data_IF_193746795385
#
_entry.id   IF_193746795385
#
_cell.length_a   1.000
_cell.length_b   1.000
_cell.length_c   1.000
_cell.angle_alpha   90.00
_cell.angle_beta   90.00
_cell.angle_gamma   90.00
#
_symmetry.space_group_name_H-M   'P 1'
#
loop_
_entity.id
_entity.type
_entity.pdbx_description
1 polymer ?
#
# COMPACT_ATOMS: atom_id res chain seq x y z
N UNK A 1 19.09 -7.43 4.30
CA UNK A 1 18.38 -7.35 3.10
C UNK A 1 16.68 -7.97 3.04
N UNK A 2 16.41 -6.95 2.31
CA UNK A 2 15.06 -6.70 2.07
C UNK A 2 14.15 -8.31 1.40
N UNK A 3 13.04 -8.49 2.48
CA UNK A 3 12.78 -9.94 1.17
C UNK A 3 11.10 -9.33 0.63
N UNK A 4 10.49 -9.73 -0.15
CA UNK A 4 9.34 -9.82 -0.60
C UNK A 4 8.85 -10.99 0.00
N UNK A 5 7.33 -10.85 0.38
CA UNK A 5 6.29 -11.67 0.66
C UNK A 5 5.02 -11.90 0.35
N UNK A 6 4.66 -12.58 0.15
CA UNK A 6 3.08 -12.77 -0.60
C UNK A 6 2.19 -13.21 1.16
N UNK A 7 0.95 -13.14 1.42
CA UNK A 7 -0.05 -13.16 2.25
C UNK A 7 -0.41 -14.73 1.36
N UNK A 8 -0.91 -15.52 2.11
CA UNK A 8 -1.45 -16.96 1.62
C UNK A 8 -2.53 -16.78 0.54
N UNK A 9 -3.83 -15.92 1.11
CA UNK A 9 -4.60 -15.83 -0.06
C UNK A 9 -4.23 -14.80 -1.44
N UNK A 10 -3.32 -14.08 -0.96
CA UNK A 10 -2.50 -13.62 -2.33
C UNK A 10 -1.57 -13.96 -2.93
N UNK A 11 -1.06 -15.63 -2.81
CA UNK A 11 -0.57 -16.68 -3.39
C UNK A 11 -1.44 -17.18 -4.28
N UNK A 12 -2.30 -17.31 -3.88
CA UNK A 12 -3.30 -18.51 -4.30
C UNK A 12 -4.67 -17.02 -5.67
N UNK A 13 -4.30 -16.00 -5.52
CA UNK A 13 -5.50 -15.27 -6.26
C UNK A 13 -5.01 -13.79 -7.24
N UNK A 14 -3.53 -14.14 -7.13
CA UNK A 14 -2.80 -12.91 -8.02
C UNK A 14 -2.23 -13.53 -9.46
N UNK A 15 -3.18 -12.80 -10.12
CA UNK A 15 -2.71 -13.08 -11.62
C UNK A 15 -1.31 -12.86 -11.81
N UNK A 16 -0.69 -13.50 -12.82
CA UNK A 16 0.77 -13.54 -13.11
C UNK A 16 1.65 -12.69 -13.76
N UNK A 17 0.62 -11.56 -14.45
CA UNK A 17 0.89 -9.96 -14.94
C UNK A 17 0.72 -9.49 -13.81
N UNK A 18 -0.07 -9.25 -12.49
CA UNK A 18 0.35 -8.23 -11.01
C UNK A 18 1.23 -8.97 -10.47
N UNK A 19 1.99 -10.46 -10.25
CA UNK A 19 2.49 -11.04 -9.66
C UNK A 19 4.09 -10.07 -10.42
N UNK A 20 4.22 -10.26 -11.65
CA UNK A 20 5.38 -9.58 -12.41
C UNK A 20 5.53 -8.18 -12.19
N UNK A 21 4.79 -7.59 -12.04
CA UNK A 21 4.58 -5.62 -11.83
C UNK A 21 5.20 -5.52 -10.42
N UNK A 22 4.59 -6.65 -9.25
CA UNK A 22 5.09 -6.75 -7.79
C UNK A 22 6.18 -7.11 -8.41
N UNK A 23 7.03 -8.12 -8.76
CA UNK A 23 8.45 -8.31 -8.34
C UNK A 23 9.43 -7.39 -9.06
N UNK A 24 8.60 -6.18 -10.30
CA UNK A 24 9.52 -5.33 -11.08
C UNK A 24 9.53 -4.13 -9.84
N UNK A 25 8.40 -3.78 -9.61
CA UNK A 25 8.29 -2.92 -8.15
C UNK A 25 8.96 -3.21 -7.57
N UNK A 26 8.90 -4.12 -6.41
CA UNK A 26 9.94 -4.32 -5.62
C UNK A 26 11.46 -4.64 -6.17
N UNK A 27 12.02 -4.79 -6.80
CA UNK A 27 13.26 -4.99 -7.58
C UNK A 27 13.73 -3.13 -7.66
N UNK A 28 13.39 -2.25 -8.53
CA UNK A 28 13.23 -1.21 -8.40
C UNK A 28 12.90 -0.01 -6.76
N UNK A 29 12.73 -0.44 -6.30
CA UNK A 29 12.84 -0.03 -5.08
C UNK A 29 13.98 0.39 -4.33
N UNK A 30 14.22 1.71 -4.46
CA UNK A 30 15.38 2.19 -3.52
C UNK A 30 14.88 1.89 -1.62
N UNK A 31 16.03 1.66 -1.44
CA UNK A 31 15.92 1.69 0.11
C UNK A 31 16.18 2.84 0.63
N UNK A 32 15.23 4.20 1.25
CA UNK A 32 15.72 5.01 1.84
C UNK A 32 15.64 5.22 2.93
N UNK A 33 16.54 5.36 3.65
CA UNK A 33 16.70 5.34 5.07
C UNK A 33 15.58 6.67 5.88
N UNK A 34 15.66 7.22 5.14
CA UNK A 34 14.61 8.01 6.29
C UNK A 34 13.05 7.71 5.80
N UNK A 35 12.96 6.73 6.22
CA UNK A 35 11.09 6.19 6.48
C UNK A 35 11.37 4.68 7.08
N UNK A 36 11.71 4.20 8.45
CA UNK A 36 10.74 2.63 8.46
C UNK A 36 9.96 2.02 7.69
N UNK A 37 8.85 2.65 7.45
CA UNK A 37 7.71 1.68 6.77
C UNK A 37 7.65 2.96 5.40
N UNK A 38 7.39 2.22 4.41
CA UNK A 38 6.78 3.24 2.84
C UNK A 38 5.97 2.06 1.98
N UNK A 39 5.01 2.74 1.21
CA UNK A 39 4.61 2.40 0.97
C UNK A 39 5.03 2.73 -0.81
N UNK A 40 5.14 1.25 -1.67
CA UNK A 40 5.20 1.65 -3.07
C UNK A 40 4.22 1.50 -3.88
N UNK A 41 3.50 2.30 -4.85
CA UNK A 41 2.25 1.92 -5.80
C UNK A 41 2.43 0.57 -6.79
N UNK A 42 1.90 0.21 -7.05
CA UNK A 42 1.99 -0.98 -8.31
C UNK A 42 1.02 -0.99 -9.28
N UNK A 43 -0.16 -0.37 -9.28
CA UNK A 43 -1.21 -0.25 -10.00
C UNK A 43 -2.80 0.04 -9.08
N UNK A 44 -3.64 0.75 -10.25
CA UNK A 44 -4.38 1.01 -9.86
C UNK A 44 -5.78 0.36 -10.35
N UNK A 45 -6.89 -0.05 -9.93
CA UNK A 45 -8.05 -0.47 -10.65
C UNK A 45 -9.41 0.04 -9.85
N UNK A 46 -10.37 -0.05 -10.41
CA UNK A 46 -11.74 0.50 -10.27
C UNK A 46 -12.65 -1.32 -9.93
N UNK A 47 -13.25 -1.44 -8.72
CA UNK A 47 -14.25 -2.54 -8.54
C UNK A 47 -15.96 -2.33 -9.25
N UNK A 48 -16.85 -3.08 -9.25
CA UNK A 48 -18.05 -3.40 -9.62
C UNK A 48 -18.34 -2.31 -8.96
N UNK A 49 -18.36 -1.69 -7.46
CA UNK A 49 -19.09 -1.37 -6.32
C UNK A 49 -18.44 0.54 -6.52
N UNK A 50 -17.24 0.23 -7.59
CA UNK A 50 -17.05 1.44 -8.18
C UNK A 50 -15.42 1.92 -6.96
N UNK A 51 -15.53 1.42 -6.13
CA UNK A 51 -14.66 1.50 -5.40
C UNK A 51 -13.28 1.48 -5.99
N UNK A 52 -11.88 2.17 -5.49
CA UNK A 52 -10.67 2.37 -5.88
C UNK A 52 -9.88 1.24 -5.63
N UNK A 53 -9.12 0.50 -6.20
CA UNK A 53 -8.11 -0.47 -5.29
C UNK A 53 -7.07 0.09 -5.85
N UNK A 54 -5.81 0.07 -4.99
CA UNK A 54 -4.73 0.46 -4.53
C UNK A 54 -4.05 -0.76 -4.84
N UNK A 55 -3.12 -1.57 -5.57
CA UNK A 55 -2.31 -2.31 -5.70
C UNK A 55 -1.09 -1.66 -5.23
N UNK A 56 -0.53 -2.67 -4.00
CA UNK A 56 0.41 -1.67 -3.71
C UNK A 56 1.87 -2.60 -2.98
N UNK A 57 2.71 -2.08 -2.34
CA UNK A 57 4.04 -2.99 -2.10
C UNK A 57 4.24 -2.17 -0.28
N UNK A 58 3.36 -2.85 0.51
CA UNK A 58 4.08 -2.07 1.85
C UNK A 58 5.49 -2.55 2.46
N UNK A 59 6.57 -1.93 2.32
CA UNK A 59 7.76 -2.21 3.02
C UNK A 59 8.00 -1.77 4.46
N UNK A 60 8.12 -2.57 5.39
CA UNK A 60 9.21 -2.62 6.46
C UNK A 60 10.34 -2.79 6.18
N UNK A 61 11.01 -1.75 6.61
CA UNK A 61 12.48 -1.72 6.82
C UNK A 61 12.96 -1.15 8.16
N UNK A 62 12.35 -1.86 8.61
CA UNK A 62 12.68 -1.73 10.43
C UNK A 62 12.77 -3.02 11.02
N UNK A 63 13.76 -3.22 11.59
CA UNK A 63 14.03 -4.24 12.45
C UNK A 63 13.16 -4.73 14.05
N UNK A 64 12.07 -4.20 13.72
CA UNK A 64 10.50 -4.69 14.20
C UNK A 64 9.70 -4.69 13.22
N UNK A 65 8.26 -6.12 13.76
CA UNK A 65 7.32 -5.78 13.17
C UNK A 65 6.68 -5.02 12.78
N UNK A 66 5.81 -4.86 12.17
CA UNK A 66 4.46 -3.31 11.58
C UNK A 66 3.48 -4.34 12.07
N UNK A 67 2.56 -3.76 12.58
CA UNK A 67 0.90 -4.19 12.42
C UNK A 67 0.07 -3.44 11.83
N UNK A 68 -0.60 -3.45 10.85
CA UNK A 68 -1.85 -2.34 10.86
C UNK A 68 -2.91 -2.49 11.30
N UNK A 69 -2.84 -1.50 12.31
CA UNK A 69 -3.52 -1.49 13.34
C UNK A 69 -4.19 -0.44 13.55
N UNK A 70 -5.19 0.46 13.57
CA UNK A 70 -6.10 1.64 13.72
C UNK A 70 -4.67 2.63 12.93
N UNK A 71 -4.66 2.74 11.41
CA UNK A 71 -3.98 3.36 10.77
C UNK A 71 -4.60 3.77 9.79
N UNK A 72 -4.46 5.09 9.29
CA UNK A 72 -4.88 5.55 7.61
C UNK A 72 -4.26 5.54 6.66
N UNK A 73 -4.70 5.24 6.02
CA UNK A 73 -3.77 5.46 4.28
C UNK A 73 -4.50 6.47 3.59
N UNK A 74 -3.22 7.56 3.21
CA UNK A 74 -3.98 8.64 2.12
C UNK A 74 -3.24 8.30 1.41
N UNK A 75 -3.86 8.94 0.14
CA UNK A 75 -3.90 9.08 -1.52
C UNK A 75 -3.25 10.25 -1.85
N UNK A 76 -1.85 10.49 -1.99
CA UNK A 76 -1.63 12.07 -2.64
C UNK A 76 -1.45 12.27 -3.60
N UNK A 77 -1.55 13.30 -4.17
CA UNK A 77 -0.96 13.74 -5.97
C UNK A 77 -0.36 15.04 -5.41
N UNK A 78 0.57 15.26 -5.83
CA UNK A 78 1.25 16.63 -6.02
C UNK A 78 1.72 17.06 -4.52
N UNK A 79 2.18 15.94 -3.36
CA UNK A 79 1.94 16.38 -1.83
C UNK A 79 0.61 16.81 -1.09
N UNK A 80 -0.20 16.80 -2.15
CA UNK A 80 -1.97 17.20 -1.83
C UNK A 80 -2.75 15.78 -1.39
N UNK A 81 -3.22 15.68 -0.36
CA UNK A 81 -4.01 14.54 0.24
C UNK A 81 -5.34 14.54 -0.80
N UNK A 82 -5.91 13.36 -1.47
CA UNK A 82 -6.49 13.26 -2.30
C UNK A 82 -7.39 12.47 -1.89
N UNK A 83 -7.06 11.47 -0.74
CA UNK A 83 -8.00 10.44 -0.20
C UNK A 83 -7.29 10.59 0.71
N UNK A 84 -8.27 9.86 2.10
CA UNK A 84 -7.86 9.56 3.15
C UNK A 84 -9.28 8.17 3.91
N UNK A 85 -8.62 6.80 3.77
CA UNK A 85 -9.16 5.76 4.51
C UNK A 85 -8.55 5.51 5.62
N UNK A 86 -9.50 4.95 6.55
CA UNK A 86 -9.39 4.68 7.98
C UNK A 86 -9.61 2.74 7.56
N UNK A 87 -8.11 2.37 7.97
CA UNK A 87 -7.73 0.82 7.92
C UNK A 87 -8.28 0.37 9.06
N UNK A 88 -8.44 -0.59 9.22
CA UNK A 88 -8.74 -1.73 10.22
C UNK A 88 -8.58 -3.07 10.10
N UNK A 89 -7.28 -3.35 10.09
CA UNK A 89 -6.06 -4.40 10.41
C UNK A 89 -5.62 -5.12 11.08
N UNK A 90 -6.25 -5.45 12.67
CA UNK A 90 -5.49 -5.38 13.37
C UNK A 90 -4.80 -6.84 13.45
N UNK A 91 -4.95 -7.70 12.73
CA UNK A 91 -4.14 -8.99 12.41
C UNK A 91 -2.68 -8.90 10.80
N UNK A 92 -2.78 -8.03 10.54
CA UNK A 92 -2.25 -7.78 9.16
C UNK A 92 -0.75 -7.37 9.95
N UNK A 93 0.31 -8.09 10.21
CA UNK A 93 1.36 -8.01 10.43
C UNK A 93 2.48 -8.09 9.38
N UNK A 94 3.35 -7.31 9.17
CA UNK A 94 4.55 -7.27 8.25
C UNK A 94 5.75 -7.42 8.87
N UNK A 95 6.38 -8.62 9.10
CA UNK A 95 7.75 -8.88 9.24
C UNK A 95 8.43 -7.62 9.20
N UNK A 96 9.62 -7.96 10.36
CA UNK A 96 10.77 -7.12 9.88
C UNK A 96 11.54 -7.14 8.81
N UNK A 97 11.88 -6.34 8.10
CA UNK A 97 12.69 -6.42 6.82
C UNK A 97 11.81 -7.18 5.66
N UNK A 98 10.22 -6.78 5.95
CA UNK A 98 9.79 -7.48 4.72
C UNK A 98 8.99 -6.97 3.78
N UNK A 99 8.42 -7.07 2.98
CA UNK A 99 7.75 -5.85 1.95
C UNK A 99 6.55 -7.09 1.29
N UNK A 100 5.39 -6.76 1.69
CA UNK A 100 4.78 -7.50 1.28
C UNK A 100 3.06 -6.72 0.91
N UNK A 101 2.74 -7.19 -0.48
CA UNK A 101 1.94 -6.93 -1.25
C UNK A 101 0.30 -6.49 -0.50
N UNK A 102 0.11 -5.17 -1.02
CA UNK A 102 -1.59 -5.31 -0.07
C UNK A 102 -2.51 -4.55 -0.95
N UNK A 103 -3.79 -4.67 -1.43
CA UNK A 103 -4.56 -4.14 -2.09
C UNK A 103 -5.72 -2.83 -1.00
N UNK A 104 -4.96 -1.46 -1.07
CA UNK A 104 -6.05 -0.94 -0.39
C UNK A 104 -7.15 -0.32 -1.18
N UNK A 105 -8.25 -0.92 -0.45
CA UNK A 105 -9.50 -0.14 -1.28
C UNK A 105 -10.43 1.05 -0.43
N UNK A 106 -10.29 1.77 -1.13
CA UNK A 106 -10.97 3.48 -0.78
C UNK A 106 -12.37 3.17 -1.16
N UNK A 107 -13.38 3.55 -0.21
CA UNK A 107 -14.45 3.89 -1.07
C UNK A 107 -14.80 5.50 -1.74
N UNK A 108 -15.85 5.48 -2.65
CA UNK A 108 -15.61 6.90 -3.07
C UNK A 108 -15.99 8.26 -2.36
N UNK A 109 -16.75 7.62 -1.40
CA UNK A 109 -16.66 8.86 0.19
C UNK A 109 -15.14 8.96 0.67
N UNK A 110 -13.91 8.56 0.68
CA UNK A 110 -12.82 9.03 0.82
C UNK A 110 -12.37 10.10 0.24
N UNK A 111 -12.67 10.12 -1.18
CA UNK A 111 -11.66 10.95 -1.67
C UNK A 111 -12.55 12.45 -1.91
N UNK A 112 -12.02 13.55 -1.58
CA UNK A 112 -11.96 14.70 -1.01
C UNK A 112 -11.90 16.03 -2.21
N UNK A 113 -11.45 15.18 -3.52
CA UNK A 113 -11.84 15.30 -4.97
C UNK A 113 -11.07 14.57 -5.56
N UNK A 114 -11.77 14.58 -6.96
CA UNK A 114 -11.34 13.89 -8.19
C UNK A 114 -9.10 13.44 -8.50
N UNK A 115 -9.15 12.39 -8.10
CA UNK A 115 -7.70 12.07 -8.50
C UNK A 115 -7.32 12.02 -10.25
N UNK A 116 -6.12 12.43 -10.64
CA UNK A 116 -5.28 12.68 -11.70
C UNK A 116 -5.44 11.08 -12.16
N UNK A 117 -4.55 10.60 -10.52
CA UNK A 117 -4.11 9.38 -11.38
C UNK A 117 -2.31 9.58 -11.59
N UNK A 118 -2.03 10.61 -11.88
CA UNK A 118 -0.64 10.67 -12.29
C UNK A 118 0.09 11.21 -10.41
N UNK A 119 1.12 10.21 -11.07
CA UNK A 119 2.15 10.22 -9.66
C UNK A 119 1.70 10.51 -8.38
N UNK A 120 0.81 9.88 -8.19
CA UNK A 120 0.18 9.28 -6.79
C UNK A 120 1.08 8.65 -5.96
N UNK A 121 1.17 8.93 -4.78
CA UNK A 121 1.63 8.06 -3.50
C UNK A 121 1.11 8.24 -2.63
N UNK A 122 1.12 6.73 -2.14
CA UNK A 122 0.15 5.95 -0.67
C UNK A 122 0.98 6.24 0.55
N UNK A 123 0.63 6.72 2.02
CA UNK A 123 1.62 6.72 3.06
C UNK A 123 0.78 6.68 3.80
N UNK A 124 0.89 5.60 4.90
CA UNK A 124 0.26 5.23 5.79
C UNK A 124 0.55 6.21 7.09
N UNK A 125 -0.21 6.64 7.78
CA UNK A 125 -0.34 7.63 8.96
C UNK A 125 -0.85 6.65 10.21
N UNK A 126 -0.15 7.10 11.19
CA UNK A 126 -0.63 6.61 12.88
C UNK A 126 -1.56 7.82 13.36
N UNK A 127 -2.77 7.44 13.36
CA UNK A 127 -3.93 7.91 13.71
C UNK A 127 -3.94 8.98 15.44
N UNK A 128 -4.82 10.38 15.39
CA UNK A 128 -5.78 10.56 14.45
C UNK A 128 -5.71 11.90 14.07
N UNK A 129 -6.85 11.96 13.12
CA UNK A 129 -7.39 13.47 12.76
C UNK A 129 -7.85 14.54 13.75
#
# INVERSE_FOLDING_TARGET
>A
MQQLQFEDAWKRTISDQDRKLIYQVFNDTVIDTSSTIKVSNVRHDTNHKEEELMISIIHNFSESNFTLSNCYIEYLENKTVIATHQLHFPTLTIPAHTSMPWTFIFPKESFEQQPSWELGELRIGEGAK
#
